data_IF_776604679435
#
_entry.id   IF_776604679435
#
_cell.length_a   1.000
_cell.length_b   1.000
_cell.length_c   1.000
_cell.angle_alpha   90.00
_cell.angle_beta   90.00
_cell.angle_gamma   90.00
#
_symmetry.space_group_name_H-M   'P 1'
#
loop_
_entity.id
_entity.type
_entity.pdbx_description
1 polymer ?
#
# COMPACT_ATOMS: atom_id res chain seq x y z
N UNK A 1 -7.43 7.10 29.81
CA UNK A 1 -7.70 6.36 29.13
C UNK A 1 -7.05 7.04 27.69
N UNK A 2 -6.37 6.79 27.01
CA UNK A 2 -6.03 7.62 25.23
C UNK A 2 -7.38 7.22 24.75
N UNK A 3 -7.98 8.11 23.91
CA UNK A 3 -9.23 8.41 22.84
C UNK A 3 -9.00 8.93 21.31
N UNK A 4 -9.01 8.14 20.49
CA UNK A 4 -8.91 8.32 19.27
C UNK A 4 -10.26 8.51 18.52
N UNK A 5 -10.50 9.22 17.95
CA UNK A 5 -11.86 9.27 16.69
C UNK A 5 -11.62 8.28 15.91
N UNK A 6 -10.37 7.73 14.76
CA UNK A 6 -10.77 6.86 14.28
C UNK A 6 -9.66 5.95 14.50
N UNK A 7 -9.73 4.52 14.06
CA UNK A 7 -8.54 3.64 14.47
C UNK A 7 -8.56 2.64 13.12
N UNK A 8 -7.45 2.48 12.74
CA UNK A 8 -7.06 1.81 11.25
C UNK A 8 -6.50 0.74 11.82
N UNK A 9 -7.03 -0.66 11.19
CA UNK A 9 -6.26 -1.43 11.58
C UNK A 9 -5.92 -2.03 10.50
N UNK A 10 -4.36 -2.55 10.43
CA UNK A 10 -2.92 -2.54 8.97
C UNK A 10 -2.54 -1.63 8.55
N UNK A 11 -1.02 -1.67 8.42
CA UNK A 11 -0.41 -0.90 7.95
C UNK A 11 0.25 -0.98 6.94
N UNK A 12 -0.92 -1.72 5.89
CA UNK A 12 -0.52 -2.08 4.50
C UNK A 12 -0.57 -1.16 3.60
N UNK A 13 -0.64 -0.87 2.59
CA UNK A 13 -0.81 0.64 1.60
C UNK A 13 -2.25 1.42 1.97
N UNK A 14 -3.31 0.41 1.91
CA UNK A 14 -4.31 0.50 2.01
C UNK A 14 -4.89 1.47 3.58
N UNK A 15 -4.38 0.67 4.02
CA UNK A 15 -4.16 1.30 5.63
C UNK A 15 -3.25 3.30 6.22
N UNK A 16 -2.18 2.74 4.90
CA UNK A 16 -1.54 4.16 5.16
C UNK A 16 -1.77 5.01 4.22
N UNK A 17 -2.29 5.00 3.32
CA UNK A 17 -3.44 6.00 2.14
C UNK A 17 -4.53 5.95 2.97
N UNK A 18 -5.16 5.47 4.03
CA UNK A 18 -6.68 5.85 4.57
C UNK A 18 -6.18 7.00 5.78
N UNK A 19 -4.94 6.57 6.47
CA UNK A 19 -4.35 7.19 7.15
C UNK A 19 -3.85 8.70 6.81
N UNK A 20 -3.19 8.75 5.59
CA UNK A 20 -2.53 10.00 5.39
C UNK A 20 -3.81 11.02 4.72
N UNK A 21 -5.07 10.54 4.06
CA UNK A 21 -6.20 11.00 3.90
C UNK A 21 -6.84 11.60 4.82
N UNK A 22 -7.39 11.25 6.37
CA UNK A 22 -7.88 11.44 7.23
C UNK A 22 -6.78 12.96 8.08
N UNK A 23 -5.42 12.59 7.81
CA UNK A 23 -4.79 13.43 8.58
C UNK A 23 -4.50 14.36 7.57
N UNK A 24 -4.81 14.63 6.45
CA UNK A 24 -4.38 15.83 5.48
C UNK A 24 -5.90 16.36 5.41
N UNK A 25 -7.01 15.71 5.23
CA UNK A 25 -8.67 16.00 5.01
C UNK A 25 -9.30 16.41 6.17
N UNK A 26 -8.70 16.23 7.27
CA UNK A 26 -9.32 16.12 8.47
C UNK A 26 -8.35 15.82 10.02
N UNK A 27 -7.62 17.56 9.86
CA UNK A 27 -6.61 17.54 10.80
C UNK A 27 -6.47 17.91 12.74
N UNK A 28 -7.96 18.04 12.22
CA UNK A 28 -8.55 18.10 13.75
C UNK A 28 -8.43 16.48 14.47
N UNK A 29 -9.07 15.30 13.36
CA UNK A 29 -9.45 13.99 13.58
C UNK A 29 -7.78 13.24 14.31
N UNK A 30 -8.02 12.62 15.73
CA UNK A 30 -7.12 11.85 16.16
C UNK A 30 -7.17 10.62 15.24
N UNK A 31 -6.32 10.58 15.12
CA UNK A 31 -6.00 8.76 13.92
C UNK A 31 -4.92 7.72 14.84
N UNK A 32 -5.14 6.57 14.71
CA UNK A 32 -4.12 5.86 15.44
C UNK A 32 -4.72 4.36 14.42
N UNK A 33 -2.95 3.83 14.28
CA UNK A 33 -3.17 2.76 13.24
C UNK A 33 -2.56 1.64 13.97
N UNK A 34 -3.11 0.14 13.63
CA UNK A 34 -2.56 -0.84 14.44
C UNK A 34 -2.05 -1.64 13.20
N UNK A 35 -0.54 -2.27 12.94
CA UNK A 35 -0.13 -3.50 12.44
C UNK A 35 0.70 -4.16 13.57
N UNK A 36 0.23 -5.15 12.83
CA UNK A 36 0.20 -6.75 13.58
C UNK A 36 1.82 -6.93 13.50
N UNK A 37 2.63 -6.46 12.35
CA UNK A 37 3.95 -6.90 12.18
C UNK A 37 4.68 -6.02 12.38
N UNK A 38 6.31 -5.94 11.83
CA UNK A 38 7.34 -5.09 12.46
C UNK A 38 7.35 -3.94 11.31
N UNK A 39 8.02 -3.04 12.13
CA UNK A 39 8.20 -1.82 11.69
C UNK A 39 9.09 -1.71 10.56
N UNK A 40 9.21 -1.35 9.41
CA UNK A 40 9.50 -1.86 7.69
C UNK A 40 11.45 -1.78 8.51
N UNK A 41 12.30 -1.07 9.28
CA UNK A 41 13.33 -1.17 9.84
C UNK A 41 14.05 -2.34 10.16
N UNK A 42 12.49 -3.19 10.58
CA UNK A 42 12.78 -4.77 12.04
C UNK A 42 12.34 -5.89 10.81
N UNK A 43 11.95 -5.62 9.46
CA UNK A 43 11.50 -6.37 8.66
C UNK A 43 12.79 -7.36 8.22
N UNK A 44 12.88 -8.28 8.25
CA UNK A 44 14.07 -9.07 7.70
C UNK A 44 14.22 -10.32 7.51
N UNK A 45 14.15 -11.30 6.12
CA UNK A 45 13.21 -12.41 5.83
C UNK A 45 14.74 -12.84 6.38
N UNK A 46 14.75 -13.87 6.98
CA UNK A 46 15.78 -15.30 6.69
C UNK A 46 16.34 -15.62 5.81
N UNK A 47 15.59 -15.63 4.47
CA UNK A 47 15.84 -16.38 3.46
C UNK A 47 16.85 -15.35 2.36
N UNK A 48 16.15 -14.07 2.79
CA UNK A 48 16.68 -12.99 1.49
C UNK A 48 17.86 -12.71 2.68
N UNK A 49 18.00 -12.59 4.15
CA UNK A 49 19.68 -12.52 4.96
C UNK A 49 20.37 -13.66 4.31
N UNK A 50 20.06 -14.69 3.99
CA UNK A 50 21.11 -15.66 3.56
C UNK A 50 21.09 -16.72 4.52
N UNK A 51 20.56 -16.57 5.77
CA UNK A 51 20.24 -17.18 6.94
C UNK A 51 19.70 -18.50 7.23
N UNK A 52 18.93 -18.70 5.50
CA UNK A 52 17.71 -19.94 5.13
C UNK A 52 18.20 -19.63 4.57
N UNK A 53 18.16 -21.25 3.73
CA UNK A 53 17.98 -21.96 2.16
C UNK A 53 16.42 -21.74 1.76
N UNK A 54 15.26 -22.04 2.99
CA UNK A 54 14.07 -22.35 2.63
C UNK A 54 13.59 -21.65 3.49
N UNK A 55 12.01 -21.11 2.87
CA UNK A 55 11.22 -20.44 4.13
C UNK A 55 10.81 -21.50 5.22
N UNK A 56 11.21 -20.82 6.24
CA UNK A 56 10.80 -21.35 8.08
C UNK A 56 9.45 -20.76 8.38
N UNK A 57 8.49 -20.53 7.60
CA UNK A 57 7.42 -19.88 7.88
C UNK A 57 7.14 -19.48 9.16
N UNK A 58 7.94 -18.12 9.66
CA UNK A 58 7.89 -17.18 10.71
C UNK A 58 6.40 -17.03 10.76
N UNK A 59 6.13 -17.03 12.31
CA UNK A 59 5.14 -16.48 12.76
C UNK A 59 4.23 -15.69 12.18
N UNK A 60 5.05 -14.30 12.22
CA UNK A 60 5.02 -13.06 11.46
C UNK A 60 6.04 -12.50 10.06
N UNK A 61 5.33 -13.45 8.91
CA UNK A 61 6.28 -13.03 7.49
C UNK A 61 6.59 -11.63 7.46
N UNK A 62 7.97 -11.44 7.65
CA UNK A 62 8.65 -9.81 7.39
C UNK A 62 8.45 -9.77 6.20
N UNK A 63 7.92 -10.29 5.14
CA UNK A 63 7.92 -9.80 3.89
C UNK A 63 6.54 -9.41 3.62
N UNK A 64 5.09 -10.01 3.96
CA UNK A 64 4.06 -10.18 3.58
C UNK A 64 3.51 -9.14 4.18
N UNK A 65 3.98 -8.85 5.70
CA UNK A 65 3.67 -8.30 7.07
C UNK A 65 4.20 -7.25 7.71
N UNK A 66 3.73 -6.59 8.49
CA UNK A 66 4.17 -5.56 9.03
C UNK A 66 4.27 -3.76 8.06
N UNK A 67 4.42 -2.54 8.81
CA UNK A 67 4.44 -1.16 8.16
C UNK A 67 4.52 -1.70 6.32
N UNK A 68 3.48 -0.68 5.94
CA UNK A 68 4.12 -0.88 4.23
C UNK A 68 3.50 -2.31 3.76
N UNK A 69 2.98 -3.21 4.28
CA UNK A 69 2.67 -4.16 3.54
C UNK A 69 3.62 -5.10 3.09
N UNK A 70 2.92 -5.72 2.01
CA UNK A 70 3.89 -6.93 0.95
C UNK A 70 4.78 -5.40 -0.12
N UNK A 71 3.74 -4.33 -0.18
CA UNK A 71 4.53 -3.66 -1.30
C UNK A 71 5.48 -2.72 -0.58
N UNK A 72 5.90 -2.70 0.42
CA UNK A 72 7.60 -2.53 0.88
C UNK A 72 8.77 -3.16 0.49
N UNK A 73 8.28 -4.74 -0.16
CA UNK A 73 9.67 -5.03 -0.97
C UNK A 73 9.49 -5.33 -2.40
N UNK A 74 8.03 -4.72 -3.09
CA UNK A 74 8.19 -4.89 -4.16
C UNK A 74 9.17 -4.13 -5.07
N UNK A 75 8.91 -4.80 -6.52
CA UNK A 75 10.05 -4.09 -7.43
C UNK A 75 9.19 -2.11 -7.88
N UNK A 76 8.40 -1.46 -7.17
CA UNK A 76 7.72 -0.50 -7.28
C UNK A 76 6.45 -0.36 -8.78
N UNK A 77 6.42 -1.76 -9.01
CA UNK A 77 5.47 -1.63 -10.47
C UNK A 77 4.24 -1.49 -9.79
N UNK A 78 3.10 -0.82 -10.43
CA UNK A 78 1.73 -0.70 -10.28
C UNK A 78 0.86 -0.44 -11.41
N UNK A 79 -0.07 -0.43 -11.35
CA UNK A 79 -1.16 -0.30 -12.83
C UNK A 79 -2.15 0.80 -12.61
N UNK A 80 -2.28 1.55 -13.34
CA UNK A 80 -3.13 2.89 -13.72
C UNK A 80 -4.37 2.36 -15.00
N UNK A 81 -4.91 1.43 -14.27
CA UNK A 81 -6.01 0.73 -15.00
C UNK A 81 -7.42 0.82 -14.24
N UNK A 82 -8.65 0.00 -14.61
CA UNK A 82 -9.36 -0.46 -14.08
C UNK A 82 -9.89 -1.43 -14.72
N UNK A 83 -9.18 -2.32 -15.39
CA UNK A 83 -9.32 -3.50 -16.08
C UNK A 83 -8.35 -4.57 -15.07
N UNK A 84 -7.72 -4.18 -14.19
CA UNK A 84 -7.09 -5.48 -13.40
C UNK A 84 -7.42 -4.72 -11.73
N UNK A 85 -7.73 -5.91 -10.89
CA UNK A 85 -7.34 -5.84 -9.59
C UNK A 85 -8.68 -5.36 -9.02
N UNK A 86 -9.75 -6.18 -8.98
CA UNK A 86 -10.69 -6.52 -7.76
C UNK A 86 -12.15 -5.59 -8.48
N UNK A 87 -12.72 -5.85 -7.54
CA UNK A 87 -14.59 -5.50 -7.83
C UNK A 87 -15.00 -4.31 -8.35
N UNK A 88 -13.96 -2.97 -7.43
CA UNK A 88 -14.57 -2.10 -7.91
C UNK A 88 -15.53 -1.40 -8.77
N UNK A 89 -15.33 -1.79 -10.46
CA UNK A 89 -16.11 -1.26 -11.30
C UNK A 89 -17.45 -1.79 -10.96
N UNK A 90 -17.81 -2.76 -10.07
CA UNK A 90 -19.26 -3.41 -9.61
C UNK A 90 -20.22 -2.61 -9.02
N UNK A 91 -19.58 -1.49 -8.34
CA UNK A 91 -20.10 -0.37 -7.12
C UNK A 91 -19.94 0.70 -7.90
N UNK A 92 -18.62 0.90 -8.67
CA UNK A 92 -18.46 2.69 -8.75
C UNK A 92 -18.75 2.77 -10.58
N UNK A 93 -19.07 3.82 -10.81
CA UNK A 93 -18.73 3.65 -12.40
C UNK A 93 -17.07 3.64 -12.86
N UNK A 94 -16.87 3.12 -13.60
CA UNK A 94 -15.14 3.21 -14.09
C UNK A 94 -14.50 4.70 -14.16
N UNK A 95 -15.04 5.53 -14.53
CA UNK A 95 -14.00 6.78 -14.33
C UNK A 95 -13.89 7.33 -13.22
N UNK A 96 -14.82 6.90 -12.39
CA UNK A 96 -14.78 7.06 -10.37
C UNK A 96 -13.39 6.48 -10.42
N UNK A 97 -13.60 5.22 -10.41
CA UNK A 97 -12.84 4.23 -10.23
C UNK A 97 -10.69 4.78 -10.59
N UNK A 98 -11.05 5.23 -12.33
CA UNK A 98 -9.72 5.45 -12.54
C UNK A 98 -9.11 7.06 -11.23
N UNK A 99 -9.54 8.18 -11.34
CA UNK A 99 -10.12 9.01 -10.47
C UNK A 99 -9.26 9.07 -9.08
N UNK A 100 -9.92 7.69 -8.53
CA UNK A 100 -8.68 7.27 -6.99
C UNK A 100 -7.55 6.33 -7.64
N UNK A 101 -7.99 5.85 -8.81
CA UNK A 101 -6.62 5.36 -8.85
C UNK A 101 -5.46 6.26 -9.22
N UNK A 102 -5.48 7.50 -10.00
CA UNK A 102 -4.97 8.79 -10.21
C UNK A 102 -4.71 9.42 -8.65
N UNK A 103 -5.58 9.53 -7.78
CA UNK A 103 -5.15 9.94 -6.41
C UNK A 103 -4.57 9.72 -6.07
N UNK A 104 -4.49 8.05 -5.80
CA UNK A 104 -3.62 7.60 -5.44
C UNK A 104 -1.49 7.35 -6.17
N UNK A 105 -2.17 7.29 -7.32
CA UNK A 105 -0.58 7.60 -7.57
C UNK A 105 0.05 9.43 -7.14
N UNK A 106 -1.00 9.97 -8.05
CA UNK A 106 -0.38 11.38 -7.00
C UNK A 106 0.29 11.64 -5.59
N UNK A 107 -0.05 10.64 -4.98
CA UNK A 107 0.41 10.72 -3.68
C UNK A 107 1.61 9.88 -3.34
N UNK A 108 1.68 9.18 -4.36
CA UNK A 108 2.81 8.13 -4.49
C UNK A 108 3.59 9.37 -5.00
N UNK A 109 3.57 9.72 -6.15
CA UNK A 109 4.47 10.87 -6.54
C UNK A 109 5.05 11.87 -5.71
N UNK A 110 4.10 12.09 -4.89
CA UNK A 110 4.65 13.31 -4.15
C UNK A 110 5.34 12.40 -2.88
N UNK A 111 5.90 11.33 -2.64
CA UNK A 111 6.71 10.95 -1.98
C UNK A 111 7.79 10.30 -2.83
N UNK A 112 7.65 10.18 -3.83
CA UNK A 112 9.26 10.19 -4.25
C UNK A 112 8.87 8.82 -5.91
N UNK A 113 7.70 8.33 -6.18
CA UNK A 113 7.65 7.67 -7.26
C UNK A 113 7.87 8.59 -8.52
N UNK A 114 7.85 7.81 -9.40
CA UNK A 114 8.44 8.54 -10.62
C UNK A 114 6.92 9.05 -11.34
N UNK A 115 7.42 10.08 -12.00
CA UNK A 115 5.92 10.47 -12.76
C UNK A 115 5.57 10.04 -14.06
N UNK A 116 7.19 9.17 -14.50
CA UNK A 116 6.98 8.71 -16.03
C UNK A 116 6.14 7.43 -16.14
N UNK A 117 5.13 7.27 -16.69
CA UNK A 117 4.27 6.19 -16.92
C UNK A 117 4.63 5.17 -18.01
N UNK A 118 5.04 4.10 -18.09
CA UNK A 118 5.63 2.98 -19.29
C UNK A 118 3.81 2.93 -19.85
N UNK A 119 4.20 3.19 -21.49
CA UNK A 119 2.81 3.20 -21.88
C UNK A 119 3.49 2.30 -23.35
N UNK A 120 2.40 1.00 -22.84
CA UNK A 120 3.37 0.10 -23.95
C UNK A 120 2.40 0.34 -25.78
N UNK A 121 3.44 -0.13 -26.78
CA UNK A 121 3.27 0.13 -27.84
C UNK A 121 2.07 -0.37 -28.44
N UNK A 122 1.62 0.61 -30.01
CA UNK A 122 0.61 0.01 -29.93
C UNK A 122 0.49 -1.25 -30.84
N UNK A 123 1.74 -2.00 -30.98
CA UNK A 123 2.14 -3.28 -31.40
C UNK A 123 1.71 -4.67 -30.05
N UNK A 124 1.81 -3.70 -29.12
CA UNK A 124 1.35 -4.81 -27.79
C UNK A 124 0.12 -5.18 -26.99
N UNK A 125 -0.90 -4.10 -28.10
CA UNK A 125 -2.21 -3.74 -27.85
C UNK A 125 -3.15 -5.10 -28.27
#
# INVERSE_FOLDING_TARGET
MKHFDTAIIGGGIGGLMCAYRLCTQAPGMSVVLFEKGHDIEKRACPIVAGKAGHCIKCPSCSIMEGLAGAGAFSDGKYVISTEYGGWLPEFLKPEAVLDYIEQADDILQHFGAPAERFMPSDELK
#
